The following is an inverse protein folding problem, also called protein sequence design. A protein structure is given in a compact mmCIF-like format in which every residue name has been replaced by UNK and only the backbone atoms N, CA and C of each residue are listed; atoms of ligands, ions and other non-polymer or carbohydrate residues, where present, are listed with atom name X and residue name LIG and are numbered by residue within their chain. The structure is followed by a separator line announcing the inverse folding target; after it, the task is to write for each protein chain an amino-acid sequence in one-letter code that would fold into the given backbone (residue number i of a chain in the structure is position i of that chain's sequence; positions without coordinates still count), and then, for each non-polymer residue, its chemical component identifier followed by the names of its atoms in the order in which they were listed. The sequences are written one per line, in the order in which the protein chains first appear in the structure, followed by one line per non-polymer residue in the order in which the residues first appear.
data_IF_266472719668
#
_entry.id   IF_266472719668
#
_cell.length_a   1.000
_cell.length_b   1.000
_cell.length_c   1.000
_cell.angle_alpha   90.00
_cell.angle_beta   90.00
_cell.angle_gamma   90.00
#
_symmetry.space_group_name_H-M   'P 1'
#
loop_
_entity.id
_entity.type
_entity.pdbx_description
1 polymer ?
#
# COMPACT_ATOMS: atom_id res chain seq x y z
N UNK A 1 -21.87 30.98 8.22
CA UNK A 1 -23.29 31.32 7.42
C UNK A 1 -23.56 30.70 6.22
N UNK A 2 -23.40 28.99 6.12
CA UNK A 2 -23.91 28.42 5.06
C UNK A 2 -23.37 28.52 4.20
N UNK A 3 -22.64 29.50 3.62
CA UNK A 3 -22.58 29.79 2.31
C UNK A 3 -21.00 29.52 1.44
N UNK A 4 -19.84 28.90 2.85
CA UNK A 4 -18.77 28.77 2.15
C UNK A 4 -18.20 27.18 3.43
N UNK A 5 -17.50 26.70 2.82
CA UNK A 5 -16.53 25.75 3.57
C UNK A 5 -15.84 25.49 3.75
N UNK A 6 -14.43 24.28 4.42
CA UNK A 6 -13.51 24.17 4.40
C UNK A 6 -13.35 22.73 3.68
N UNK A 7 -12.82 22.78 2.69
CA UNK A 7 -12.06 21.33 2.00
C UNK A 7 -10.80 20.90 2.58
N UNK A 8 -10.89 19.49 2.46
CA UNK A 8 -9.48 19.16 2.08
C UNK A 8 -9.40 17.90 1.33
N UNK A 9 -8.95 17.84 0.33
CA UNK A 9 -8.74 16.75 -0.98
C UNK A 9 -6.94 15.96 -0.18
N UNK A 10 -7.07 14.94 -0.77
CA UNK A 10 -5.84 13.95 -0.44
C UNK A 10 -5.26 13.28 -1.85
N UNK A 11 -4.53 12.53 -2.27
CA UNK A 11 -4.05 11.38 -2.99
C UNK A 11 -2.61 11.15 -2.63
N UNK A 12 -2.11 9.91 -2.65
CA UNK A 12 -0.76 9.21 -2.88
C UNK A 12 0.44 10.47 -2.82
N UNK A 13 0.33 11.61 -3.74
CA UNK A 13 0.94 12.66 -4.15
C UNK A 13 0.40 14.31 -3.87
N UNK A 14 -0.67 14.01 -3.29
CA UNK A 14 -1.43 15.56 -2.72
C UNK A 14 -1.34 15.42 -1.69
N UNK A 15 -1.13 16.64 -0.83
CA UNK A 15 -1.09 16.91 0.50
C UNK A 15 -2.20 17.98 0.55
N UNK A 16 -2.96 17.18 1.76
CA UNK A 16 -4.03 17.88 2.30
C UNK A 16 -4.37 19.07 2.94
N UNK A 17 -4.30 20.02 1.86
CA UNK A 17 -4.28 21.63 2.04
C UNK A 17 -5.40 22.11 2.82
N UNK A 18 -5.87 23.12 2.92
CA UNK A 18 -6.99 23.57 3.42
C UNK A 18 -7.67 24.17 1.85
N UNK A 19 -8.69 24.29 1.44
CA UNK A 19 -9.34 24.75 0.61
C UNK A 19 -10.58 25.71 1.29
N UNK A 20 -10.71 27.20 0.78
CA UNK A 20 -12.04 27.67 0.69
C UNK A 20 -13.18 27.28 -0.84
N UNK A 21 -14.17 26.44 -0.16
CA UNK A 21 -15.50 26.58 -1.14
C UNK A 21 -16.73 27.30 -1.21
N UNK A 22 -17.60 27.15 -2.20
CA UNK A 22 -18.85 27.80 -1.66
C UNK A 22 -19.44 26.53 -1.80
N UNK A 23 -21.07 26.84 -1.57
CA UNK A 23 -22.16 26.00 -1.01
C UNK A 23 -22.12 24.62 -2.33
N UNK A 24 -22.08 24.66 -3.38
CA UNK A 24 -21.70 24.11 -4.93
C UNK A 24 -20.62 22.87 -4.69
N UNK A 25 -19.44 23.40 -4.31
CA UNK A 25 -18.55 23.21 -3.96
C UNK A 25 -17.41 23.48 -5.62
N UNK A 26 -17.80 24.13 -6.18
CA UNK A 26 -16.83 24.56 -7.29
C UNK A 26 -16.14 25.21 -6.80
N UNK A 27 -14.51 25.91 -7.77
CA UNK A 27 -14.13 26.64 -7.58
C UNK A 27 -13.45 27.30 -6.30
N UNK A 28 -12.72 25.77 -6.32
CA UNK A 28 -12.09 25.77 -4.40
C UNK A 28 -10.69 26.90 -4.54
N UNK A 29 -10.32 27.70 -3.92
CA UNK A 29 -9.30 28.36 -3.43
C UNK A 29 -8.37 28.02 -2.49
N UNK A 30 -7.26 27.33 -2.64
CA UNK A 30 -6.39 26.95 -1.40
C UNK A 30 -6.02 28.30 -0.64
N UNK A 31 -6.17 27.87 0.08
CA UNK A 31 -6.00 29.07 2.05
C UNK A 31 -5.07 28.45 2.86
N UNK A 32 -3.92 27.26 2.35
CA UNK A 32 -2.81 26.92 3.33
C UNK A 32 -1.71 26.40 2.28
N UNK A 33 -0.78 26.06 2.57
CA UNK A 33 0.79 25.52 1.83
C UNK A 33 1.49 24.59 2.90
N UNK A 34 1.15 23.70 3.51
CA UNK A 34 1.48 23.32 4.61
C UNK A 34 3.12 22.25 3.89
N UNK A 35 3.05 21.72 3.21
CA UNK A 35 3.94 20.92 2.93
C UNK A 35 4.43 21.35 1.57
N UNK A 36 5.21 22.49 1.31
CA UNK A 36 5.84 22.81 -0.21
C UNK A 36 7.03 22.16 -0.79
N UNK A 37 7.49 21.71 0.47
CA UNK A 37 9.15 20.75 0.37
C UNK A 37 8.71 19.40 -0.40
N UNK A 38 7.79 19.10 -0.23
CA UNK A 38 7.25 17.80 -0.96
C UNK A 38 7.82 17.41 -2.53
N UNK A 39 7.56 18.69 -3.27
CA UNK A 39 8.31 19.14 -5.02
C UNK A 39 9.56 18.55 -4.91
N UNK A 40 10.48 18.90 -3.32
CA UNK A 40 12.02 18.29 -3.83
C UNK A 40 12.56 16.95 -3.67
N UNK A 41 11.50 16.12 -3.25
CA UNK A 41 11.66 15.08 -2.72
C UNK A 41 10.61 14.00 -3.89
N UNK A 42 11.60 12.77 -4.31
CA UNK A 42 10.68 11.54 -5.23
C UNK A 42 9.58 11.25 -4.61
N UNK A 43 8.39 11.02 -5.29
CA UNK A 43 7.70 10.36 -4.30
C UNK A 43 6.83 10.02 -5.57
N UNK A 44 6.34 8.56 -4.67
CA UNK A 44 5.85 7.55 -5.78
C UNK A 44 4.37 7.79 -5.92
N UNK A 45 4.15 6.93 -6.79
CA UNK A 45 2.92 6.37 -7.68
C UNK A 45 1.85 5.39 -6.57
N UNK A 46 0.55 5.33 -6.92
CA UNK A 46 -0.33 4.66 -6.46
C UNK A 46 -1.31 3.60 -7.36
N UNK A 47 -1.10 2.96 -7.49
CA UNK A 47 -2.54 2.52 -8.40
C UNK A 47 -3.27 0.99 -7.44
N UNK A 48 -4.64 0.82 -7.27
CA UNK A 48 -5.60 -0.22 -7.03
C UNK A 48 -5.08 -1.36 -8.55
N UNK A 49 -5.02 -2.99 -7.54
CA UNK A 49 -4.83 -4.07 -8.45
C UNK A 49 -5.71 -5.25 -8.26
N UNK A 50 -6.62 -5.26 -8.80
CA UNK A 50 -7.36 -6.38 -9.03
C UNK A 50 -6.93 -7.94 -9.49
N UNK A 51 -7.33 -8.85 -8.56
CA UNK A 51 -7.13 -10.55 -9.28
C UNK A 51 -7.88 -11.00 -8.34
N UNK A 52 -7.78 -12.34 -8.46
CA UNK A 52 -8.49 -13.76 -8.00
C UNK A 52 -7.67 -14.35 -7.44
N UNK A 53 -8.32 -14.75 -6.08
CA UNK A 53 -7.81 -16.13 -5.37
C UNK A 53 -7.61 -17.10 -5.72
N UNK A 54 -6.86 -18.25 -5.19
CA UNK A 54 -7.13 -19.42 -5.90
C UNK A 54 -8.29 -20.17 -5.78
N UNK A 55 -8.76 -19.79 -5.18
CA UNK A 55 -10.61 -20.05 -4.88
C UNK A 55 -11.18 -19.24 -5.71
N UNK A 56 -11.52 -18.66 -6.40
CA UNK A 56 -11.88 -17.40 -7.33
C UNK A 56 -12.21 -16.13 -6.38
N UNK A 57 -11.42 -15.93 -5.45
CA UNK A 57 -12.36 -14.49 -4.83
C UNK A 57 -11.78 -13.01 -5.33
N UNK A 58 -12.53 -12.61 -6.10
CA UNK A 58 -12.17 -11.11 -5.88
C UNK A 58 -11.14 -10.66 -4.91
N UNK A 59 -10.32 -9.74 -5.14
CA UNK A 59 -9.13 -9.67 -3.94
C UNK A 59 -8.89 -8.30 -5.04
N UNK A 60 -8.53 -7.26 -4.10
CA UNK A 60 -7.86 -5.71 -3.94
C UNK A 60 -6.58 -5.44 -3.37
N UNK A 61 -5.79 -4.97 -3.30
CA UNK A 61 -4.45 -3.84 -2.63
C UNK A 61 -4.06 -3.50 -3.72
N UNK A 62 -3.39 -2.38 -2.70
CA UNK A 62 -2.55 -1.45 -2.99
C UNK A 62 -1.11 -1.90 -4.00
N UNK A 63 -0.62 -1.04 -4.91
CA UNK A 63 0.77 -1.49 -5.69
C UNK A 63 1.17 0.07 -5.24
N UNK A 64 2.17 0.09 -4.58
CA UNK A 64 3.18 1.43 -4.65
C UNK A 64 4.41 1.49 -5.62
N UNK A 65 4.28 2.09 -6.26
CA UNK A 65 5.38 2.47 -7.65
C UNK A 65 6.72 3.28 -7.62
N UNK A 66 7.99 3.22 -7.48
CA UNK A 66 8.50 4.76 -7.45
C UNK A 66 8.22 5.59 -8.38
N UNK A 67 8.78 6.84 -8.03
CA UNK A 67 8.41 7.64 -9.23
C UNK A 67 8.76 7.56 -10.90
N UNK A 68 10.26 7.17 -10.68
CA UNK A 68 10.75 6.47 -11.80
C UNK A 68 11.15 4.70 -12.02
N UNK A 69 9.47 4.65 -11.69
CA UNK A 69 9.81 2.62 -12.75
C UNK A 69 9.61 2.79 -13.94
N UNK A 70 10.87 1.70 -14.08
CA UNK A 70 10.98 1.22 -15.23
C UNK A 70 10.62 -0.48 -15.47
N UNK A 71 9.91 -0.55 -16.25
CA UNK A 71 10.20 -1.96 -16.37
C UNK A 71 11.16 -3.03 -17.20
N UNK A 72 12.18 -2.14 -17.35
CA UNK A 72 13.55 -3.04 -17.59
C UNK A 72 14.24 -3.23 -16.92
N UNK A 73 14.32 -2.57 -15.73
CA UNK A 73 14.51 -2.76 -14.04
C UNK A 73 14.19 -4.00 -13.63
N UNK A 74 14.52 -4.79 -12.61
CA UNK A 74 14.07 -5.85 -11.74
C UNK A 74 14.11 -5.09 -10.29
N UNK A 75 13.20 -5.03 -9.55
CA UNK A 75 13.10 -4.43 -8.14
C UNK A 75 12.67 -4.93 -6.85
N UNK A 76 13.17 -5.26 -6.30
CA UNK A 76 12.45 -5.63 -4.90
C UNK A 76 11.20 -5.33 -4.28
N UNK A 77 10.53 -6.69 -3.68
CA UNK A 77 8.86 -6.50 -3.35
C UNK A 77 8.48 -6.52 -2.23
N UNK A 78 7.94 -5.61 -1.43
CA UNK A 78 7.96 -5.64 -0.18
C UNK A 78 6.21 -5.84 0.11
N UNK A 79 6.12 -6.67 0.80
CA UNK A 79 4.42 -7.13 0.44
C UNK A 79 4.61 -6.65 2.54
N UNK A 80 2.88 -5.43 2.75
CA UNK A 80 2.50 -5.68 4.08
C UNK A 80 1.09 -5.61 4.18
N UNK A 81 0.68 -6.66 4.94
CA UNK A 81 -0.56 -6.49 5.00
C UNK A 81 -1.19 -6.61 6.45
N UNK A 82 -2.49 -6.37 6.31
CA UNK A 82 -3.00 -7.02 7.71
C UNK A 82 -4.47 -6.94 8.06
N UNK A 83 -5.14 -6.53 7.36
CA UNK A 83 -7.14 -6.95 7.07
C UNK A 83 -7.08 -6.20 5.09
N UNK A 84 -8.06 -5.30 5.77
CA UNK A 84 -8.84 -3.96 4.11
C UNK A 84 -7.66 -3.10 3.90
N UNK A 85 -6.84 -2.59 3.09
CA UNK A 85 -6.19 -1.70 2.83
C UNK A 85 -6.41 -0.73 1.59
N UNK A 86 -7.27 -1.60 0.68
CA UNK A 86 -7.35 -0.61 -0.69
C UNK A 86 -8.62 0.56 -0.51
N UNK A 87 -9.27 1.18 0.53
CA UNK A 87 -9.89 2.10 0.86
C UNK A 87 -9.01 3.42 1.20
N UNK A 88 -7.53 3.18 1.39
CA UNK A 88 -7.01 3.85 1.55
C UNK A 88 -5.96 4.39 -0.17
N UNK A 89 -6.41 4.44 -1.01
CA UNK A 89 -5.66 4.47 -2.29
C UNK A 89 -5.71 5.71 -2.33
N UNK A 90 -6.18 6.72 -1.87
CA UNK A 90 -6.35 8.76 -2.02
C UNK A 90 -5.87 9.25 -0.25
N UNK A 91 -5.09 8.50 0.16
CA UNK A 91 -4.97 8.44 1.87
C UNK A 91 -3.48 9.46 1.53
N UNK A 92 -3.12 10.32 2.13
CA UNK A 92 -1.87 11.08 2.04
C UNK A 92 -1.18 10.44 2.83
N UNK A 93 0.25 9.94 2.63
CA UNK A 93 1.14 9.26 3.87
C UNK A 93 2.32 10.12 3.87
N UNK A 94 2.86 10.83 4.89
CA UNK A 94 3.91 11.97 5.25
C UNK A 94 5.22 10.21 5.19
N UNK A 95 6.37 10.50 4.21
CA UNK A 95 7.36 9.92 4.88
C UNK A 95 7.80 9.68 6.25
N UNK A 96 7.58 8.85 7.04
CA UNK A 96 8.56 9.38 7.99
C UNK A 96 9.07 7.29 8.44
N UNK A 97 9.87 7.47 9.30
CA UNK A 97 10.13 6.08 9.79
C UNK A 97 8.78 5.75 11.19
N UNK A 98 8.19 4.46 10.98
CA UNK A 98 7.72 3.69 12.07
C UNK A 98 8.23 2.23 12.61
N UNK A 99 8.24 2.40 14.09
CA UNK A 99 8.88 1.38 14.66
C UNK A 99 8.23 -0.10 14.62
N UNK A 100 7.26 -0.32 13.59
CA UNK A 100 5.70 -1.24 13.76
C UNK A 100 5.73 -1.44 12.19
N UNK A 101 5.65 -0.85 11.28
CA UNK A 101 4.75 -0.90 9.87
C UNK A 101 5.65 -0.23 8.81
N UNK A 102 5.95 -0.74 8.12
CA UNK A 102 6.72 -0.16 6.54
C UNK A 102 5.62 1.59 6.54
N UNK A 103 6.74 1.94 6.09
CA UNK A 103 6.02 3.35 5.50
C UNK A 103 6.30 3.08 3.71
N UNK A 104 4.89 2.76 2.79
CA UNK A 104 4.95 2.25 2.17
C UNK A 104 5.85 3.90 1.08
N UNK A 105 5.43 5.04 1.05
CA UNK A 105 6.08 6.18 0.48
C UNK A 105 7.46 6.02 0.54
N UNK A 106 8.38 6.00 2.23
CA UNK A 106 9.42 5.87 2.01
C UNK A 106 10.02 4.32 1.10
N UNK A 107 9.77 3.59 1.37
CA UNK A 107 10.50 2.55 0.42
C UNK A 107 10.38 2.55 -0.49
N UNK A 108 9.10 2.62 -1.39
CA UNK A 108 8.50 3.24 -3.12
C UNK A 108 9.92 4.30 -3.12
N UNK A 109 10.21 5.02 -2.60
CA UNK A 109 11.03 6.21 -3.25
C UNK A 109 12.68 5.53 -2.55
N UNK A 110 12.58 4.38 -2.30
CA UNK A 110 14.05 4.07 -2.36
C UNK A 110 14.23 2.77 -3.17
N UNK A 111 13.40 2.96 -4.48
CA UNK A 111 13.16 2.05 -5.26
C UNK A 111 12.70 0.79 -4.90
N UNK A 112 11.62 0.58 -3.66
CA UNK A 112 11.20 -1.00 -3.62
C UNK A 112 9.78 -0.48 -4.78
N UNK A 113 9.21 -1.83 -4.76
CA UNK A 113 7.79 -2.37 -4.95
C UNK A 113 7.17 -2.25 -3.58
N UNK A 114 5.95 -1.83 -3.51
CA UNK A 114 4.99 -2.13 -2.01
C UNK A 114 3.90 -2.39 -2.20
N UNK A 115 3.42 -3.63 -2.36
CA UNK A 115 1.93 -3.97 -2.24
C UNK A 115 1.88 -4.66 -1.04
N UNK A 116 0.13 -4.03 -0.69
CA UNK A 116 -0.49 -4.18 -0.02
C UNK A 116 -1.58 -4.24 -0.02
N UNK A 117 -1.88 -5.66 -0.14
CA UNK A 117 -3.09 -6.85 -0.28
C UNK A 117 -4.48 -6.40 0.57
N UNK A 118 -5.66 -6.63 0.84
CA UNK A 118 -6.99 -6.83 1.28
C UNK A 118 -6.46 -8.11 1.37
N UNK A 119 -6.95 -8.83 2.74
CA UNK A 119 -6.87 -9.87 3.00
C UNK A 119 -8.75 -10.24 3.24
N UNK A 120 -9.20 -11.34 2.68
CA UNK A 120 -10.82 -11.71 2.83
C UNK A 120 -10.39 -12.87 3.44
N UNK A 121 -11.09 -12.99 4.62
CA UNK A 121 -11.28 -14.08 5.44
C UNK A 121 -12.56 -15.03 5.57
N UNK A 122 -11.88 -16.37 5.36
CA UNK A 122 -12.72 -17.38 5.64
C UNK A 122 -12.79 -17.54 7.44
N UNK A 123 -14.12 -17.50 8.58
CA UNK A 123 -13.94 -17.42 9.60
C UNK A 123 -13.42 -19.14 10.14
N UNK A 124 -12.69 -18.82 11.15
CA UNK A 124 -11.75 -20.19 11.76
C UNK A 124 -10.38 -20.48 11.19
N UNK A 125 -10.22 -19.67 10.11
CA UNK A 125 -9.25 -20.22 8.81
C UNK A 125 -8.13 -18.83 8.76
N UNK A 126 -8.03 -17.98 9.21
CA UNK A 126 -7.16 -16.60 9.06
C UNK A 126 -5.95 -16.97 8.52
N UNK A 127 -5.16 -17.97 9.23
CA UNK A 127 -4.13 -18.05 8.06
C UNK A 127 -3.94 -18.48 7.03
N UNK A 128 -4.93 -19.63 6.67
CA UNK A 128 -5.32 -20.39 5.35
C UNK A 128 -5.81 -18.69 4.17
N UNK A 129 -6.58 -18.27 4.78
CA UNK A 129 -6.87 -17.05 3.90
C UNK A 129 -5.91 -16.11 3.49
N UNK A 130 -5.11 -15.28 4.62
CA UNK A 130 -3.86 -14.99 4.47
C UNK A 130 -3.01 -15.75 3.40
N UNK A 131 -2.70 -16.62 3.22
CA UNK A 131 -1.69 -17.08 2.58
C UNK A 131 -2.25 -17.38 1.05
N UNK A 132 -3.82 -17.69 0.95
CA UNK A 132 -4.47 -17.80 -0.75
C UNK A 132 -4.40 -16.08 -0.91
N UNK A 133 -4.76 -15.39 -0.33
CA UNK A 133 -4.33 -13.99 -0.42
C UNK A 133 -3.32 -13.45 -1.01
N UNK A 134 -2.18 -13.74 -0.37
CA UNK A 134 -0.75 -12.89 -0.70
C UNK A 134 -0.24 -14.02 -1.32
N UNK A 135 -0.52 -15.30 -1.79
CA UNK A 135 0.62 -15.88 -2.86
C UNK A 135 -0.25 -15.50 -3.98
N UNK A 136 -1.57 -15.46 -4.10
CA UNK A 136 -2.14 -15.42 -5.69
C UNK A 136 -2.14 -14.16 -5.67
N UNK A 137 -1.83 -12.92 -5.04
CA UNK A 137 -1.69 -11.94 -5.16
C UNK A 137 0.01 -11.67 -6.11
N UNK A 138 0.73 -12.17 -5.03
CA UNK A 138 2.49 -12.48 -5.47
C UNK A 138 2.33 -12.97 -7.02
N UNK A 139 1.66 -13.99 -7.34
CA UNK A 139 1.68 -14.56 -8.55
C UNK A 139 1.03 -14.08 -9.79
N UNK A 140 0.18 -12.46 -9.27
CA UNK A 140 0.08 -12.22 -10.09
C UNK A 140 0.53 -11.11 -10.83
N UNK A 141 1.32 -10.22 -9.73
CA UNK A 141 1.99 -9.09 -9.55
C UNK A 141 3.16 -9.65 -10.40
N UNK A 142 4.44 -11.06 -10.15
CA UNK A 142 5.15 -11.08 -10.86
C UNK A 142 5.37 -11.27 -12.41
N UNK A 143 3.76 -11.63 -13.19
CA UNK A 143 3.44 -11.41 -14.22
C UNK A 143 3.04 -9.85 -15.01
N UNK A 144 2.84 -9.18 -14.26
CA UNK A 144 2.47 -7.47 -14.45
C UNK A 144 3.92 -6.75 -14.35
N UNK A 145 4.35 -6.75 -13.21
CA UNK A 145 5.18 -5.70 -13.07
C UNK A 145 6.92 -6.62 -12.74
N UNK A 146 7.88 -5.43 -13.05
CA UNK A 146 9.04 -5.76 -12.50
C UNK A 146 9.65 -6.43 -11.28
N UNK A 147 9.25 -7.35 -10.63
CA UNK A 147 10.16 -8.26 -9.71
C UNK A 147 11.08 -8.35 -10.09
N UNK A 148 11.76 -8.30 -8.87
CA UNK A 148 13.08 -9.21 -8.46
C UNK A 148 12.28 -10.82 -7.66
N UNK A 149 12.01 -11.48 -8.37
CA UNK A 149 11.42 -12.90 -7.39
C UNK A 149 12.65 -13.33 -6.33
N UNK A 150 13.71 -13.42 -6.24
CA UNK A 150 14.96 -13.64 -5.14
C UNK A 150 14.70 -12.66 -4.26
N UNK A 151 14.41 -11.22 -4.33
CA UNK A 151 13.84 -10.11 -3.19
C UNK A 151 12.59 -9.45 -3.13
N UNK A 152 11.77 -11.01 -2.41
CA UNK A 152 10.69 -10.54 -2.09
C UNK A 152 10.51 -10.44 -0.40
N UNK A 153 10.28 -9.79 0.53
CA UNK A 153 9.53 -9.44 1.81
C UNK A 153 8.43 -9.79 2.03
N UNK A 154 8.38 -9.88 3.40
CA UNK A 154 6.51 -10.17 3.92
C UNK A 154 7.27 -9.07 5.02
N UNK A 155 5.82 -8.30 5.80
CA UNK A 155 5.79 -7.50 6.95
C UNK A 155 4.35 -7.72 7.81
N UNK A 156 4.16 -7.77 9.26
CA UNK A 156 2.82 -7.63 9.63
C UNK A 156 3.18 -7.69 10.41
N UNK A 157 2.43 -6.44 11.45
CA UNK A 157 2.78 -6.47 12.75
C UNK A 157 0.96 -6.68 13.19
N UNK A 158 1.06 -7.15 14.49
CA UNK A 158 -0.18 -7.34 15.23
C UNK A 158 -1.02 -8.96 14.60
N UNK A 159 -1.90 -8.63 14.15
CA UNK A 159 -2.71 -9.80 13.32
C UNK A 159 -2.07 -9.76 11.86
N UNK A 160 -1.50 -8.62 11.54
CA UNK A 160 -0.58 -8.97 10.52
C UNK A 160 0.92 -9.88 10.50
N UNK A 161 1.29 -9.64 11.81
CA UNK A 161 2.34 -10.37 12.47
C UNK A 161 1.96 -12.01 12.64
N UNK A 162 0.78 -12.27 13.29
CA UNK A 162 0.20 -13.65 13.38
C UNK A 162 -0.13 -13.82 11.87
N UNK A 163 -0.57 -13.13 10.81
CA UNK A 163 -0.35 -14.20 9.56
C UNK A 163 0.80 -14.38 8.80
N UNK A 164 2.11 -13.35 9.16
CA UNK A 164 3.63 -13.49 9.17
C UNK A 164 4.04 -15.07 9.70
N UNK A 165 3.90 -15.24 10.79
CA UNK A 165 4.47 -16.06 11.16
C UNK A 165 3.83 -17.70 10.78
N UNK A 166 2.73 -17.41 10.34
CA UNK A 166 2.06 -18.57 9.83
C UNK A 166 2.40 -18.82 8.35
N UNK A 167 2.56 -17.56 7.60
CA UNK A 167 3.02 -17.42 5.86
C UNK A 167 4.13 -18.48 6.11
N UNK A 168 4.88 -18.15 6.73
CA UNK A 168 6.66 -18.81 6.74
C UNK A 168 6.53 -20.02 7.15
N UNK A 169 5.39 -20.28 7.88
CA UNK A 169 5.47 -22.03 7.92
C UNK A 169 4.88 -23.07 6.60
N UNK A 170 4.13 -22.11 5.77
CA UNK A 170 3.76 -22.34 4.94
C UNK A 170 4.43 -22.46 2.99
N UNK A 171 4.94 -21.53 3.25
CA UNK A 171 6.06 -21.28 2.33
C UNK A 171 7.15 -20.77 2.40
N UNK A 172 8.77 -20.67 1.06
CA UNK A 172 9.55 -20.35 2.02
C UNK A 172 10.04 -19.65 0.29
N UNK A 173 9.28 -18.93 -0.23
CA UNK A 173 9.09 -17.79 -1.50
C UNK A 173 9.73 -16.91 -1.25
N UNK A 174 9.64 -16.46 0.08
CA UNK A 174 10.36 -15.01 0.41
C UNK A 174 11.40 -15.28 1.29
N UNK A 175 12.31 -14.08 0.76
CA UNK A 175 13.86 -14.24 1.15
C UNK A 175 13.80 -13.93 2.55
N UNK A 176 12.69 -12.85 2.89
CA UNK A 176 12.93 -12.21 4.33
C UNK A 176 11.46 -11.81 5.30
N UNK A 177 11.16 -12.14 6.27
CA UNK A 177 9.90 -12.02 7.05
C UNK A 177 10.09 -11.07 8.15
N UNK A 178 9.39 -10.17 8.54
CA UNK A 178 9.28 -9.81 9.78
C UNK A 178 7.61 -9.76 10.39
N UNK A 179 7.59 -10.55 11.51
CA UNK A 179 6.31 -10.82 12.48
C UNK A 179 6.49 -9.90 13.55
N UNK A 180 5.96 -8.57 13.35
CA UNK A 180 5.56 -7.67 14.89
C UNK A 180 4.78 -7.89 15.80
N UNK A 181 5.06 -8.23 17.02
CA UNK A 181 3.85 -8.46 18.18
C UNK A 181 2.54 -9.45 17.22
N UNK A 182 3.36 -10.88 16.89
CA UNK A 182 2.18 -11.48 16.23
C UNK A 182 1.59 -12.49 17.21
#
# INVERSE_FOLDING_TARGET
DGKNGLLRRSSVSRYPDLELVNEDFQNPIQISNANPQQKDVYWPSVELVKWYSYDSVLLEGLMYLPENYDTTKRYPLMIYYYELNSDNLHSYRSPRPSASIINPIEYASNDYLVFIPDIRYEEGHPGKSAYSSIMSGTDFLLKKYAIDSLKMGLQGQSWGGYQTAQMVTMTNRYAAAMAGAP
#
